data_IF_792065330615
#
_entry.id   IF_792065330615
#
_cell.length_a   1.000
_cell.length_b   1.000
_cell.length_c   1.000
_cell.angle_alpha   90.00
_cell.angle_beta   90.00
_cell.angle_gamma   90.00
#
_symmetry.space_group_name_H-M   'P 1'
#
loop_
_entity.id
_entity.type
_entity.pdbx_description
1 polymer ?
#
# COMPACT_ATOMS: atom_id res chain seq x y z
N UNK A 1 3.15 17.93 -13.76
CA UNK A 1 2.21 16.66 -14.67
C UNK A 1 3.03 15.62 -15.38
N UNK A 2 2.96 14.51 -15.19
CA UNK A 2 3.64 13.47 -16.04
C UNK A 2 3.30 13.65 -17.16
N UNK A 3 3.68 13.61 -18.21
CA UNK A 3 3.49 13.67 -19.57
C UNK A 3 2.45 12.03 -19.89
N UNK A 4 2.14 12.23 -20.88
CA UNK A 4 1.41 11.26 -21.39
C UNK A 4 1.52 9.77 -21.85
N UNK A 5 2.71 10.06 -22.76
CA UNK A 5 3.71 9.09 -23.29
C UNK A 5 4.24 8.31 -22.02
N UNK A 6 4.72 9.12 -21.09
CA UNK A 6 6.32 8.16 -19.73
C UNK A 6 4.86 7.42 -19.02
N UNK A 7 3.13 7.84 -18.92
CA UNK A 7 1.97 6.70 -18.34
C UNK A 7 2.00 5.90 -19.07
N UNK A 8 1.70 5.98 -20.26
CA UNK A 8 1.59 5.02 -21.11
C UNK A 8 2.60 3.57 -21.14
N UNK A 9 3.82 4.35 -21.38
CA UNK A 9 4.59 3.56 -21.64
C UNK A 9 5.37 2.22 -20.27
N UNK A 10 4.90 3.55 -18.81
CA UNK A 10 5.00 2.68 -17.51
C UNK A 10 3.35 1.61 -17.35
N UNK A 11 2.46 2.07 -17.97
CA UNK A 11 1.26 0.81 -17.97
C UNK A 11 1.64 -0.20 -18.52
N UNK A 12 2.25 -0.10 -20.17
CA UNK A 12 2.75 -0.94 -21.16
C UNK A 12 3.80 -2.06 -19.97
N UNK A 13 4.99 -1.62 -19.45
CA UNK A 13 5.91 -2.19 -18.92
C UNK A 13 5.58 -3.18 -17.72
N UNK A 14 4.79 -2.36 -16.68
CA UNK A 14 3.98 -2.87 -15.87
C UNK A 14 3.01 -4.49 -15.78
N UNK A 15 2.28 -4.02 -16.68
CA UNK A 15 1.15 -5.31 -17.96
C UNK A 15 2.78 -6.47 -18.38
N UNK A 16 3.91 -6.02 -18.76
CA UNK A 16 5.06 -6.78 -19.16
C UNK A 16 5.54 -7.81 -18.01
N UNK A 17 5.57 -6.46 -16.80
CA UNK A 17 6.52 -7.60 -16.12
C UNK A 17 5.39 -8.42 -15.18
N UNK A 18 4.49 -8.01 -14.93
CA UNK A 18 3.58 -9.17 -13.81
C UNK A 18 2.81 -10.11 -14.79
N UNK A 19 2.95 -10.25 -16.38
CA UNK A 19 2.28 -11.14 -16.93
C UNK A 19 3.69 -12.25 -17.19
N UNK A 20 4.94 -11.50 -16.70
CA UNK A 20 6.46 -12.79 -17.40
C UNK A 20 6.48 -13.63 -16.35
N UNK A 21 6.60 -14.84 -17.15
CA UNK A 21 7.01 -16.24 -16.10
C UNK A 21 7.44 -16.04 -14.51
N UNK A 22 8.24 -14.37 -14.63
CA UNK A 22 8.81 -14.95 -12.68
C UNK A 22 8.00 -14.15 -12.16
N UNK A 23 6.53 -13.55 -12.37
CA UNK A 23 5.87 -12.74 -11.65
C UNK A 23 4.19 -13.51 -11.82
N UNK A 24 3.33 -13.88 -13.00
CA UNK A 24 2.74 -14.49 -13.24
C UNK A 24 1.68 -13.89 -12.61
N UNK A 25 1.25 -12.67 -12.59
CA UNK A 25 0.10 -12.14 -11.96
C UNK A 25 -0.91 -11.50 -13.40
N UNK A 26 -1.92 -11.71 -12.64
CA UNK A 26 -3.09 -11.06 -13.88
C UNK A 26 -3.00 -9.22 -13.38
N UNK A 27 -2.63 -8.27 -14.06
CA UNK A 27 -2.68 -6.75 -13.61
C UNK A 27 -4.50 -6.38 -14.35
N UNK A 28 -5.02 -6.05 -13.47
CA UNK A 28 -6.06 -5.35 -13.09
C UNK A 28 -6.57 -3.40 -12.89
N UNK A 29 -6.40 -3.05 -14.01
CA UNK A 29 -6.82 -1.77 -13.81
C UNK A 29 -7.99 -1.36 -12.89
N UNK A 30 -7.84 -0.82 -11.84
CA UNK A 30 -9.18 -0.25 -10.63
C UNK A 30 -9.68 1.12 -11.76
N UNK A 31 -10.83 1.28 -11.66
CA UNK A 31 -11.58 2.44 -12.56
C UNK A 31 -12.93 3.18 -11.41
N UNK A 32 -13.28 1.66 -11.01
CA UNK A 32 -14.81 2.00 -10.60
C UNK A 32 -14.66 1.38 -8.89
N UNK A 33 -15.76 1.41 -8.37
CA UNK A 33 -16.09 0.63 -6.78
C UNK A 33 -16.18 -0.97 -7.44
N UNK A 34 -17.17 -1.10 -8.13
CA UNK A 34 -17.08 -2.62 -8.75
C UNK A 34 -15.54 -3.57 -8.77
N UNK A 35 -15.05 -2.68 -9.49
CA UNK A 35 -13.16 -2.73 -9.92
C UNK A 35 -12.74 -3.51 -8.12
N UNK A 36 -12.81 -2.36 -6.92
CA UNK A 36 -12.45 -2.38 -6.07
C UNK A 36 -12.92 -3.79 -5.19
N UNK A 37 -14.19 -4.06 -5.54
CA UNK A 37 -14.93 -5.36 -4.84
C UNK A 37 -14.57 -6.32 -5.13
N UNK A 38 -14.49 -6.52 -6.51
CA UNK A 38 -13.29 -7.56 -7.54
C UNK A 38 -12.16 -7.70 -6.68
N UNK A 39 -11.61 -6.95 -6.48
CA UNK A 39 -9.77 -6.82 -6.79
C UNK A 39 -9.43 -7.19 -5.35
N UNK A 40 -10.35 -6.48 -4.27
CA UNK A 40 -10.54 -6.90 -2.95
C UNK A 40 -10.15 -8.44 -2.12
N UNK A 41 -11.54 -9.09 -3.46
CA UNK A 41 -12.39 -10.38 -3.14
C UNK A 41 -11.34 -11.23 -3.68
N UNK A 42 -10.84 -11.31 -4.88
CA UNK A 42 -9.90 -12.48 -5.45
C UNK A 42 -8.59 -11.68 -5.06
N UNK A 43 -7.71 -10.66 -4.15
CA UNK A 43 -6.51 -10.39 -3.78
C UNK A 43 -5.96 -11.69 -3.39
N UNK A 44 -6.71 -12.21 -2.37
CA UNK A 44 -6.31 -13.63 -1.78
C UNK A 44 -5.82 -14.14 -2.08
N UNK A 45 -5.97 -14.21 -3.38
CA UNK A 45 -6.00 -15.29 -4.04
C UNK A 45 -4.29 -15.66 -4.77
N UNK A 46 -3.39 -14.47 -4.43
CA UNK A 46 -2.39 -14.24 -5.28
C UNK A 46 -2.02 -14.06 -6.69
N UNK A 47 -3.00 -14.45 -7.41
CA UNK A 47 -3.54 -14.54 -8.74
C UNK A 47 -3.28 -13.28 -9.31
N UNK A 48 -4.18 -12.35 -8.79
CA UNK A 48 -4.24 -10.88 -9.65
C UNK A 48 -3.36 -9.61 -8.94
N UNK A 49 -3.31 -8.82 -9.68
CA UNK A 49 -2.37 -7.51 -9.38
C UNK A 49 -3.49 -6.47 -9.74
N UNK A 50 -3.87 -5.60 -8.24
CA UNK A 50 -4.88 -4.49 -8.56
C UNK A 50 -3.51 -3.03 -8.96
N UNK A 51 -4.08 -2.41 -10.01
CA UNK A 51 -3.28 -1.35 -10.52
C UNK A 51 -3.90 -0.27 -9.61
N UNK A 52 -3.95 0.84 -9.31
CA UNK A 52 -4.16 1.99 -8.85
C UNK A 52 -3.63 3.23 -9.63
N UNK A 53 -4.10 4.01 -10.05
CA UNK A 53 -3.82 5.52 -10.57
C UNK A 53 -4.42 6.25 -9.72
N UNK A 54 -3.37 7.32 -8.82
CA UNK A 54 -3.72 7.76 -7.96
C UNK A 54 -3.31 9.35 -7.84
N UNK A 55 -3.65 10.66 -7.90
CA UNK A 55 -3.16 12.00 -7.93
C UNK A 55 -2.82 12.26 -5.97
N UNK A 56 -1.72 12.61 -5.20
CA UNK A 56 -1.87 12.84 -4.10
C UNK A 56 -1.85 14.31 -3.78
N UNK A 57 -1.61 14.90 -4.88
CA UNK A 57 -2.22 16.11 -5.32
C UNK A 57 -3.26 16.62 -5.92
N UNK A 58 -4.29 16.06 -6.22
CA UNK A 58 -5.91 16.76 -6.88
C UNK A 58 -6.60 15.50 -5.56
N UNK A 59 -6.02 14.60 -5.05
CA UNK A 59 -7.04 13.51 -4.10
C UNK A 59 -7.72 12.29 -5.83
N UNK A 60 -7.45 12.51 -6.39
CA UNK A 60 -8.02 11.72 -7.65
C UNK A 60 -7.53 10.20 -7.64
N UNK A 61 -8.93 9.39 -7.64
CA UNK A 61 -8.79 8.13 -6.77
C UNK A 61 -8.37 7.24 -5.69
N UNK A 62 -8.17 8.42 -4.66
CA UNK A 62 -7.51 7.85 -3.26
C UNK A 62 -8.97 7.67 -2.62
N UNK A 63 -10.11 7.65 -2.70
CA UNK A 63 -11.05 6.85 -2.47
C UNK A 63 -11.72 5.40 -2.78
N UNK A 64 -10.91 5.21 -4.24
CA UNK A 64 -10.89 3.61 -4.36
C UNK A 64 -9.91 2.65 -3.72
N UNK A 65 -8.56 3.74 -3.75
CA UNK A 65 -7.53 2.91 -3.01
C UNK A 65 -8.14 2.67 -1.70
N UNK A 66 -8.22 3.92 -0.60
CA UNK A 66 -9.05 3.61 0.71
C UNK A 66 -10.57 2.97 1.00
N UNK A 67 -11.14 2.44 -0.26
CA UNK A 67 -12.24 1.75 -0.40
C UNK A 67 -11.12 0.01 -0.16
N UNK A 68 -10.23 0.00 -1.14
CA UNK A 68 -9.59 -1.48 -1.11
C UNK A 68 -8.99 -1.43 -0.23
N UNK A 69 -8.08 -0.96 0.42
CA UNK A 69 -7.18 -1.01 1.66
C UNK A 69 -8.36 -1.64 3.34
N UNK A 70 -9.14 -0.93 3.15
CA UNK A 70 -10.17 -0.80 4.25
C UNK A 70 -11.25 -2.32 3.75
N UNK A 71 -11.37 -2.78 2.66
CA UNK A 71 -11.67 -4.40 2.43
C UNK A 71 -10.66 -5.04 2.53
N UNK A 72 -9.63 -5.10 2.68
CA UNK A 72 -8.64 -5.90 3.28
C UNK A 72 -8.07 -6.44 4.62
N UNK A 73 -8.93 -7.55 5.01
CA UNK A 73 -9.03 -8.15 6.23
C UNK A 73 -7.12 -7.93 7.02
N UNK A 74 -7.53 -6.90 7.96
CA UNK A 74 -5.95 -6.92 8.89
C UNK A 74 -5.89 -8.45 9.25
N UNK A 75 -4.96 -9.09 8.14
CA UNK A 75 -4.81 -10.67 8.95
C UNK A 75 -3.54 -10.50 10.04
N UNK A 76 -4.42 -9.39 11.43
CA UNK A 76 -3.31 -9.84 12.30
C UNK A 76 -3.87 -10.82 13.02
N UNK A 77 -3.00 -12.51 12.60
CA UNK A 77 -2.69 -13.25 13.24
C UNK A 77 -2.39 -13.31 14.79
N UNK A 78 -2.88 -12.72 15.64
CA UNK A 78 -3.08 -13.02 16.50
C UNK A 78 -2.45 -14.29 16.99
N UNK A 79 -0.94 -14.97 17.85
CA UNK A 79 -1.06 -16.17 18.69
C UNK A 79 -1.00 -15.85 19.83
N UNK A 80 -2.32 -16.18 20.63
CA UNK A 80 -2.59 -15.85 22.19
C UNK A 80 -1.81 -16.87 22.95
N UNK A 81 -1.65 -17.77 22.07
CA UNK A 81 -0.88 -19.06 23.26
C UNK A 81 0.78 -18.30 23.15
N UNK A 82 1.57 -17.35 22.38
CA UNK A 82 2.50 -17.15 22.76
C UNK A 82 2.89 -15.95 23.27
N UNK A 83 4.24 -15.72 24.02
CA UNK A 83 4.44 -14.28 24.60
C UNK A 83 4.49 -13.20 23.70
N UNK A 84 3.89 -11.74 24.15
CA UNK A 84 3.99 -10.46 23.27
C UNK A 84 5.25 -10.41 22.65
N UNK A 85 5.45 -10.01 21.27
CA UNK A 85 6.58 -10.30 20.55
C UNK A 85 6.54 -8.61 19.80
N UNK A 86 7.30 -7.66 19.86
CA UNK A 86 7.58 -6.52 18.90
C UNK A 86 8.64 -6.46 18.66
N UNK A 87 8.28 -6.02 16.86
CA UNK A 87 9.23 -6.07 16.16
C UNK A 87 10.00 -4.66 16.18
N UNK A 88 11.74 -4.43 16.72
CA UNK A 88 11.99 -2.93 16.56
C UNK A 88 12.77 -3.02 14.87
N UNK A 89 11.89 -1.94 14.75
CA UNK A 89 12.76 -1.87 12.48
C UNK A 89 13.62 -1.30 12.67
N UNK A 90 13.68 -0.05 13.56
CA UNK A 90 14.52 1.20 13.89
C UNK A 90 14.34 1.72 15.08
N UNK A 91 15.91 2.66 15.58
CA UNK A 91 15.90 3.10 16.83
C UNK A 91 16.14 4.51 16.37
N UNK A 92 15.81 5.83 16.76
CA UNK A 92 16.51 6.81 16.52
C UNK A 92 16.57 7.40 17.68
N UNK A 93 17.80 7.92 18.11
CA UNK A 93 17.94 9.19 18.55
C UNK A 93 17.81 10.74 18.55
N UNK A 94 16.53 11.03 19.51
CA UNK A 94 16.02 12.15 19.28
C UNK A 94 17.01 13.36 20.42
N UNK A 95 17.47 14.08 19.74
CA UNK A 95 18.43 14.95 19.87
C UNK A 95 17.45 16.12 21.78
N UNK A 96 17.44 15.63 22.76
CA UNK A 96 16.65 16.15 23.26
C UNK A 96 17.28 17.62 23.43
N UNK A 97 16.81 18.89 22.77
CA UNK A 97 17.03 19.71 23.30
C UNK A 97 16.58 20.78 24.89
N UNK A 98 17.70 20.45 26.13
CA UNK A 98 17.63 20.64 26.86
C UNK A 98 16.57 21.61 27.42
N UNK A 99 15.66 21.25 27.81
CA UNK A 99 14.28 21.53 28.98
C UNK A 99 13.13 21.46 29.70
N UNK A 100 13.70 19.65 30.28
CA UNK A 100 12.37 19.85 31.13
C UNK A 100 11.73 18.71 30.95
N UNK A 101 11.57 17.48 31.37
CA UNK A 101 10.84 16.32 31.88
C UNK A 101 9.59 15.80 31.13
N UNK A 102 9.30 15.17 30.11
CA UNK A 102 8.59 13.93 30.06
C UNK A 102 8.90 13.00 29.42
N UNK A 103 9.02 11.66 29.12
CA UNK A 103 9.35 10.68 28.20
C UNK A 103 7.99 10.14 27.64
N UNK A 104 8.01 10.72 26.21
CA UNK A 104 6.72 10.36 25.80
C UNK A 104 7.36 9.04 25.16
N UNK A 105 6.96 7.81 25.29
CA UNK A 105 6.30 6.49 24.65
C UNK A 105 5.50 6.62 23.60
N UNK A 106 6.19 7.15 22.52
CA UNK A 106 5.46 7.48 21.28
C UNK A 106 5.70 5.97 20.55
N UNK A 107 4.98 5.05 20.77
CA UNK A 107 4.96 3.86 19.74
C UNK A 107 3.80 4.64 18.77
N UNK A 108 4.07 4.82 17.54
CA UNK A 108 3.49 5.04 16.25
C UNK A 108 3.91 3.71 15.03
N UNK A 109 3.26 3.06 14.97
CA UNK A 109 2.96 2.22 13.62
C UNK A 109 2.86 2.73 12.65
N UNK A 110 3.66 2.90 11.77
CA UNK A 110 2.86 3.30 9.96
C UNK A 110 2.50 1.48 9.18
N UNK A 111 1.67 1.37 8.68
CA UNK A 111 1.57 0.25 7.50
C UNK A 111 2.07 1.16 6.24
N UNK A 112 2.76 0.53 5.75
CA UNK A 112 3.12 0.28 4.21
C UNK A 112 1.84 0.38 3.55
N UNK A 113 1.65 1.03 2.41
CA UNK A 113 1.07 1.00 1.19
C UNK A 113 2.50 1.85 -0.02
N UNK A 114 2.17 0.86 -0.81
CA UNK A 114 3.36 1.56 -2.22
C UNK A 114 2.49 1.90 -2.84
N UNK A 115 2.32 3.32 -3.13
CA UNK A 115 1.21 4.39 -4.18
C UNK A 115 2.09 4.89 -5.18
N UNK A 116 1.92 4.13 -6.50
CA UNK A 116 2.17 5.14 -7.68
C UNK A 116 1.69 6.04 -7.91
N UNK A 117 2.28 7.04 -8.05
CA UNK A 117 1.22 8.47 -8.27
C UNK A 117 1.20 8.42 -9.99
N UNK A 118 -0.11 8.52 -10.16
CA UNK A 118 -0.37 9.46 -11.58
C UNK A 118 -0.81 10.63 -11.31
N UNK A 119 -0.94 11.77 -11.48
CA UNK A 119 -1.52 13.01 -11.52
C UNK A 119 -2.74 13.31 -11.71
#
# INVERSE_FOLDING_TARGET
MCPVNVLQDTLKLLNRVLKSPGCRKIPVMVQSHDDVITSAVNFTSERICPIFQVSNVTGKNLDLLRSFLNLLSARMHTNEDKPAEFQIDETYSVPVSHSSLSPPALFFLPSFSICLTHQ
#
